data_IF_054380699416
#
_entry.id   IF_054380699416
#
_cell.length_a   1.000
_cell.length_b   1.000
_cell.length_c   1.000
_cell.angle_alpha   90.00
_cell.angle_beta   90.00
_cell.angle_gamma   90.00
#
_symmetry.space_group_name_H-M   'P 1'
#
loop_
_entity.id
_entity.type
_entity.pdbx_description
1 polymer ?
#
# COMPACT_ATOMS: atom_id res chain seq x y z
N UNK A 1 61.26 29.21 14.57
CA UNK A 1 60.11 28.94 15.16
C UNK A 1 58.89 28.94 14.24
N UNK A 2 58.49 27.57 14.28
CA UNK A 2 57.27 27.41 13.80
C UNK A 2 56.20 27.90 13.10
N UNK A 3 56.24 27.95 11.85
CA UNK A 3 55.20 27.86 10.80
C UNK A 3 53.93 27.19 11.17
N UNK A 4 52.71 27.49 10.99
CA UNK A 4 51.47 26.64 11.44
C UNK A 4 50.79 26.67 9.79
N UNK A 5 50.77 25.89 9.37
CA UNK A 5 50.21 25.37 7.74
C UNK A 5 48.60 25.06 8.46
N UNK A 6 47.84 25.55 7.44
CA UNK A 6 46.38 25.44 7.70
C UNK A 6 46.04 23.69 7.28
N UNK A 7 45.24 23.37 7.94
CA UNK A 7 44.63 21.99 6.99
C UNK A 7 43.07 22.37 7.39
N UNK A 8 42.63 22.78 5.72
CA UNK A 8 41.22 22.70 5.84
C UNK A 8 40.39 21.34 5.40
N UNK A 9 40.11 20.93 6.37
CA UNK A 9 39.29 19.86 6.32
C UNK A 9 37.89 19.49 5.21
N UNK A 10 38.13 19.09 3.77
CA UNK A 10 37.34 19.36 3.00
C UNK A 10 36.53 17.83 3.22
N UNK A 11 35.30 17.95 3.76
CA UNK A 11 34.12 16.92 4.16
C UNK A 11 33.69 16.57 2.60
N UNK A 12 33.50 15.14 2.08
CA UNK A 12 32.80 14.56 1.27
C UNK A 12 31.71 15.05 1.22
N UNK A 13 30.69 16.18 0.70
CA UNK A 13 29.09 15.66 0.32
C UNK A 13 28.85 14.42 -0.51
N UNK A 14 28.78 13.21 0.39
CA UNK A 14 27.46 12.18 -0.43
C UNK A 14 26.43 13.28 -0.69
N UNK A 15 26.56 12.76 -1.66
CA UNK A 15 25.13 12.80 -2.70
C UNK A 15 24.37 11.86 -2.51
N UNK A 16 23.31 12.11 -1.36
CA UNK A 16 22.30 11.18 -1.18
C UNK A 16 21.15 11.25 -2.66
N UNK A 17 21.85 10.19 -3.35
CA UNK A 17 20.51 9.58 -4.68
C UNK A 17 19.58 9.38 -3.94
N UNK A 18 18.74 10.45 -4.14
CA UNK A 18 17.29 9.87 -3.98
C UNK A 18 16.79 9.42 -5.45
N UNK A 19 16.51 8.17 -5.35
CA UNK A 19 15.14 7.34 -6.03
C UNK A 19 14.00 8.66 -5.98
N UNK A 20 13.78 9.07 -7.21
CA UNK A 20 12.74 9.90 -7.24
C UNK A 20 11.41 8.81 -7.42
N UNK A 21 10.77 8.34 -7.29
CA UNK A 21 10.33 6.65 -7.18
C UNK A 21 8.80 7.67 -7.45
N UNK A 22 8.74 7.81 -9.33
CA UNK A 22 7.05 8.30 -9.98
C UNK A 22 5.88 7.21 -9.29
N UNK A 23 5.19 7.81 -8.69
CA UNK A 23 4.00 7.47 -8.29
C UNK A 23 2.95 7.99 -8.80
N UNK A 24 1.93 6.95 -8.97
CA UNK A 24 0.62 6.76 -9.59
C UNK A 24 -0.54 7.20 -8.67
N UNK A 25 -0.68 8.85 -8.59
CA UNK A 25 -1.55 9.26 -7.44
C UNK A 25 -2.84 9.57 -7.68
N UNK A 26 -4.17 9.58 -7.25
CA UNK A 26 -5.45 10.23 -7.29
C UNK A 26 -6.00 10.38 -6.23
N UNK A 27 -6.46 11.24 -5.47
CA UNK A 27 -7.84 11.85 -4.43
C UNK A 27 -6.79 11.41 -3.48
N UNK A 28 -5.38 11.63 -3.54
CA UNK A 28 -4.74 11.42 -2.23
C UNK A 28 -4.47 10.19 -1.91
N UNK A 29 -4.73 9.03 -2.69
CA UNK A 29 -4.46 7.84 -2.94
C UNK A 29 -3.35 7.44 -3.69
N UNK A 30 -2.15 6.49 -3.55
CA UNK A 30 -1.14 6.16 -4.22
C UNK A 30 -1.40 4.93 -4.88
N UNK A 31 -1.57 4.60 -6.31
CA UNK A 31 -2.05 3.21 -7.10
C UNK A 31 -0.90 2.59 -6.88
N UNK A 32 -0.66 1.04 -6.71
CA UNK A 32 0.04 0.12 -6.96
C UNK A 32 0.09 -0.62 -7.52
N UNK A 33 1.71 -1.67 -8.22
CA UNK A 33 1.22 -2.95 -9.16
C UNK A 33 0.36 -3.68 -8.54
N UNK A 34 -0.38 -3.80 -7.47
CA UNK A 34 -1.25 -4.87 -7.15
C UNK A 34 -3.16 -4.07 -7.24
N UNK A 35 -3.82 -4.73 -6.22
CA UNK A 35 -5.01 -4.75 -5.86
C UNK A 35 -5.12 -3.60 -4.78
N UNK A 36 -4.15 -3.54 -3.99
CA UNK A 36 -4.19 -2.80 -2.74
C UNK A 36 -3.74 -1.23 -3.34
N UNK A 37 -4.21 -0.36 -3.10
CA UNK A 37 -4.50 1.00 -3.52
C UNK A 37 -3.49 1.84 -1.91
N UNK A 38 -2.88 2.65 -1.91
CA UNK A 38 -2.22 3.27 -0.71
C UNK A 38 -2.82 4.60 -0.54
N UNK A 39 -3.27 4.66 0.46
CA UNK A 39 -4.32 6.05 1.61
C UNK A 39 -3.17 6.96 2.25
N UNK A 40 -2.31 5.99 3.12
CA UNK A 40 -1.39 6.38 3.85
C UNK A 40 -0.08 5.58 4.28
N UNK A 41 0.83 5.93 4.81
CA UNK A 41 1.37 7.65 4.65
C UNK A 41 2.17 8.09 3.19
N UNK A 42 1.62 9.23 3.46
CA UNK A 42 2.54 10.09 1.29
C UNK A 42 4.20 9.57 1.59
N UNK A 43 4.57 9.59 0.34
CA UNK A 43 6.11 9.52 0.08
C UNK A 43 6.63 10.57 0.88
N UNK A 44 7.81 10.52 1.70
CA UNK A 44 8.79 11.37 2.18
C UNK A 44 8.03 11.91 3.48
N UNK A 45 6.94 11.27 4.04
CA UNK A 45 6.35 11.43 5.73
C UNK A 45 7.07 11.63 6.49
N UNK A 46 7.31 12.72 7.57
CA UNK A 46 8.34 12.29 8.63
C UNK A 46 7.11 11.75 9.94
N UNK A 47 7.52 10.18 10.03
CA UNK A 47 6.95 9.38 10.97
C UNK A 47 7.41 9.16 12.58
N UNK A 48 6.52 9.03 13.49
CA UNK A 48 6.34 8.86 14.63
C UNK A 48 5.42 8.36 15.38
N UNK A 49 5.35 8.92 16.57
CA UNK A 49 3.95 9.08 17.74
C UNK A 49 3.87 7.49 18.21
N UNK A 50 2.56 6.92 18.82
CA UNK A 50 2.54 5.41 19.42
C UNK A 50 2.68 4.67 18.41
N UNK A 51 2.35 4.28 17.03
CA UNK A 51 2.65 3.70 16.48
C UNK A 51 2.60 4.01 14.87
N UNK A 52 3.52 3.06 14.06
CA UNK A 52 3.16 3.49 12.17
C UNK A 52 2.18 2.85 12.25
N UNK A 53 1.48 4.10 11.24
CA UNK A 53 0.16 3.39 10.88
C UNK A 53 0.10 3.24 9.35
N UNK A 54 -0.09 2.70 8.48
CA UNK A 54 -0.57 2.46 7.37
C UNK A 54 -2.07 1.46 6.91
N UNK A 55 -2.86 2.47 6.07
CA UNK A 55 -3.96 2.96 5.83
C UNK A 55 -4.04 1.76 3.50
N UNK A 56 -4.61 0.81 3.75
CA UNK A 56 -4.63 0.07 2.35
C UNK A 56 -5.76 -0.18 1.82
N UNK A 57 -6.56 0.66 1.21
CA UNK A 57 -7.93 0.44 0.22
C UNK A 57 -7.48 -0.97 -0.68
N UNK A 58 -8.10 -2.22 0.24
CA UNK A 58 -8.27 -3.66 -0.52
C UNK A 58 -9.46 -3.85 -1.53
N UNK A 59 -10.12 -2.94 -2.18
CA UNK A 59 -10.93 -3.24 -3.08
C UNK A 59 -10.82 -2.74 -4.15
N UNK A 60 -9.62 -2.69 -5.01
CA UNK A 60 -9.09 -2.02 -6.18
C UNK A 60 -9.78 -1.56 -6.79
N UNK A 61 -9.90 -0.29 -6.41
CA UNK A 61 -10.68 0.98 -6.73
C UNK A 61 -12.20 0.42 -6.41
N UNK A 62 -13.09 -0.17 -5.79
CA UNK A 62 -13.85 -0.85 -5.68
C UNK A 62 -14.70 -1.84 -6.92
N UNK A 63 -13.33 -2.17 -7.18
CA UNK A 63 -14.19 -3.64 -8.23
C UNK A 63 -13.42 -4.71 -7.61
N UNK A 64 -13.32 -4.97 -7.14
CA UNK A 64 -12.58 -6.22 -5.92
C UNK A 64 -13.36 -6.56 -4.80
N UNK A 65 -14.61 -7.84 -4.26
CA UNK A 65 -15.05 -7.94 -3.42
C UNK A 65 -14.39 -7.88 -2.44
N UNK A 66 -14.76 -7.86 -1.24
CA UNK A 66 -13.96 -7.62 0.31
C UNK A 66 -14.09 -9.08 0.84
N UNK A 67 -12.92 -9.34 1.42
CA UNK A 67 -12.91 -10.34 2.37
C UNK A 67 -13.77 -11.37 2.91
N UNK A 68 -14.17 -12.22 3.39
CA UNK A 68 -13.38 -13.40 2.96
C UNK A 68 -13.50 -14.40 1.41
N UNK A 69 -12.37 -13.57 0.58
CA UNK A 69 -12.56 -14.61 -0.79
C UNK A 69 -13.14 -15.93 -0.97
N UNK A 70 -13.97 -16.37 -1.87
CA UNK A 70 -13.98 -17.24 -2.46
C UNK A 70 -12.65 -18.15 -3.20
N UNK A 71 -12.00 -19.04 -2.37
CA UNK A 71 -11.25 -19.36 -2.72
C UNK A 71 -11.09 -19.68 -4.67
N UNK A 72 -11.69 -20.13 -5.09
CA UNK A 72 -11.91 -20.75 -6.39
C UNK A 72 -12.27 -19.26 -7.13
N UNK A 73 -12.44 -18.00 -6.48
CA UNK A 73 -12.17 -16.69 -7.15
C UNK A 73 -11.09 -16.69 -8.03
N UNK A 74 -11.54 -16.14 -9.60
CA UNK A 74 -10.80 -16.67 -10.47
C UNK A 74 -9.90 -14.64 -10.06
N UNK A 75 -10.38 -13.74 -9.50
CA UNK A 75 -9.97 -12.57 -8.58
C UNK A 75 -9.65 -12.68 -6.94
N UNK A 76 -8.30 -12.78 -6.85
CA UNK A 76 -8.55 -12.72 -4.64
C UNK A 76 -7.12 -12.08 -3.99
N UNK A 77 -7.38 -11.70 -3.30
CA UNK A 77 -5.92 -11.08 -2.64
C UNK A 77 -5.71 -12.22 -1.59
N UNK A 78 -4.57 -13.16 -1.50
CA UNK A 78 -3.88 -14.23 -1.31
C UNK A 78 -3.09 -14.31 -0.03
N UNK A 79 -2.47 -12.63 0.16
CA UNK A 79 -2.01 -12.29 1.27
C UNK A 79 -1.20 -10.48 1.01
N UNK A 80 -1.05 -10.12 2.34
CA UNK A 80 -0.42 -8.46 2.02
C UNK A 80 0.66 -8.26 3.17
N UNK A 81 1.94 -8.51 2.99
CA UNK A 81 3.38 -8.46 3.87
C UNK A 81 3.64 -7.31 3.83
N UNK A 82 4.19 -6.56 4.68
CA UNK A 82 4.47 -5.15 5.29
C UNK A 82 6.07 -5.38 5.87
N UNK A 83 6.59 -4.62 5.83
CA UNK A 83 8.32 -4.25 5.86
C UNK A 83 8.88 -2.74 6.05
N UNK A 84 9.73 -2.78 7.30
CA UNK A 84 10.14 -1.24 7.02
C UNK A 84 11.57 -1.45 7.06
N UNK A 85 11.83 -1.08 5.75
CA UNK A 85 13.66 -1.39 5.87
C UNK A 85 14.72 -0.33 5.74
N UNK A 86 15.44 0.23 5.76
CA UNK A 86 16.65 0.82 5.18
C UNK A 86 17.90 0.73 5.25
N UNK A 87 18.77 0.40 3.51
CA UNK A 87 20.37 0.19 3.79
C UNK A 87 20.94 1.28 4.49
N UNK A 88 20.48 2.36 4.69
CA UNK A 88 21.22 2.93 5.46
C UNK A 88 21.87 2.79 6.89
N UNK A 89 20.43 2.37 7.61
CA UNK A 89 20.55 2.04 9.24
C UNK A 89 20.83 0.30 9.09
N UNK A 90 20.82 -0.60 7.97
CA UNK A 90 20.83 -2.28 7.93
C UNK A 90 19.68 -2.63 8.64
N UNK A 91 18.44 -2.20 8.49
CA UNK A 91 17.52 -2.53 9.47
C UNK A 91 16.93 -3.03 8.44
N UNK A 92 15.83 -4.02 9.06
CA UNK A 92 14.95 -4.78 8.49
C UNK A 92 13.31 -5.08 8.82
N UNK A 93 12.96 -4.78 9.26
CA UNK A 93 11.50 -5.42 10.64
C UNK A 93 10.32 -5.42 9.34
N UNK A 94 9.74 -6.63 10.12
CA UNK A 94 8.35 -7.24 9.56
C UNK A 94 7.35 -6.71 10.68
N UNK A 95 6.56 -5.59 9.96
CA UNK A 95 5.19 -5.42 10.27
C UNK A 95 4.30 -6.21 10.32
N UNK A 96 3.97 -6.79 9.10
CA UNK A 96 2.73 -7.96 8.97
C UNK A 96 3.85 -9.23 8.12
N UNK A 97 3.58 -10.08 8.66
CA UNK A 97 3.90 -11.45 7.77
C UNK A 97 2.84 -12.44 7.05
N UNK A 98 1.75 -11.92 7.74
CA UNK A 98 0.42 -12.50 7.20
C UNK A 98 0.00 -13.90 7.85
N UNK A 99 0.92 -14.14 9.04
CA UNK A 99 0.77 -15.64 9.64
C UNK A 99 0.93 -15.29 11.21
N UNK A 100 1.52 -14.31 11.82
CA UNK A 100 1.72 -14.43 12.79
C UNK A 100 0.03 -14.26 13.75
N UNK A 101 0.44 -15.15 15.21
CA UNK A 101 -0.79 -15.13 15.93
C UNK A 101 -1.24 -13.83 16.77
N UNK A 102 -2.47 -14.07 17.28
CA UNK A 102 -2.41 -12.92 18.12
C UNK A 102 -1.25 -12.73 19.37
N UNK A 103 -0.97 -11.32 19.95
CA UNK A 103 0.09 -11.71 20.50
C UNK A 103 0.94 -11.34 20.24
N UNK A 104 1.24 -11.40 18.92
CA UNK A 104 2.92 -11.30 18.38
C UNK A 104 3.41 -10.24 18.21
N UNK A 105 4.51 -9.75 18.06
CA UNK A 105 5.09 -8.31 17.82
C UNK A 105 4.97 -8.07 16.15
N UNK A 106 4.93 -8.84 15.13
CA UNK A 106 4.84 -8.86 13.80
C UNK A 106 3.21 -8.81 13.97
N UNK A 107 2.30 -8.23 13.08
CA UNK A 107 0.86 -8.38 12.92
C UNK A 107 0.58 -9.74 11.84
N UNK A 108 -0.32 -10.26 12.44
CA UNK A 108 -0.94 -11.50 11.67
C UNK A 108 -1.69 -11.02 10.27
N UNK A 109 -2.39 -11.72 9.88
CA UNK A 109 -3.44 -11.38 8.10
C UNK A 109 -4.10 -10.22 8.00
N UNK A 110 -3.45 -8.98 7.74
CA UNK A 110 -4.20 -7.96 7.39
C UNK A 110 -5.67 -8.27 7.00
N UNK A 111 -5.62 -9.11 5.96
CA UNK A 111 -6.92 -9.28 5.47
C UNK A 111 -8.39 -9.39 6.48
N UNK A 112 -7.78 -10.07 7.39
CA UNK A 112 -8.76 -10.60 8.77
C UNK A 112 -9.26 -9.57 9.67
N UNK A 113 -8.28 -8.62 9.29
CA UNK A 113 -8.37 -7.18 10.21
C UNK A 113 -9.85 -6.55 9.58
N UNK A 114 -10.66 -6.04 10.50
CA UNK A 114 -11.41 -4.86 10.01
C UNK A 114 -12.57 -5.94 9.11
N UNK A 115 -13.30 -6.84 9.30
CA UNK A 115 -14.20 -7.06 8.87
C UNK A 115 -15.03 -6.73 7.82
N UNK A 116 -15.29 -7.05 6.56
CA UNK A 116 -16.47 -6.05 5.40
C UNK A 116 -15.86 -4.47 5.35
N UNK A 117 -14.62 -3.88 6.20
CA UNK A 117 -14.42 -2.50 5.34
C UNK A 117 -13.10 -3.06 4.06
N UNK A 118 -13.38 -2.11 2.93
CA UNK A 118 -12.10 -1.94 2.21
C UNK A 118 -10.95 -1.34 2.10
N UNK A 119 -11.18 -0.59 3.94
CA UNK A 119 -9.74 0.08 4.06
C UNK A 119 -9.39 -1.46 5.28
N UNK A 120 -8.02 -1.36 5.21
CA UNK A 120 -7.04 -2.02 6.50
C UNK A 120 -6.10 -0.86 6.80
N UNK A 121 -6.69 -0.18 8.18
CA UNK A 121 -5.72 -0.03 8.93
C UNK A 121 -4.90 -1.00 9.82
N UNK A 122 -3.49 -0.57 9.53
CA UNK A 122 -2.41 -1.06 10.19
C UNK A 122 -1.23 -0.05 11.04
N UNK A 123 -2.01 -0.54 12.05
CA UNK A 123 -1.42 0.01 13.55
C UNK A 123 -0.60 -1.13 14.08
N UNK A 124 0.72 -0.41 13.71
CA UNK A 124 2.39 -1.65 14.80
C UNK A 124 3.59 -0.53 15.36
N UNK A 125 3.32 -1.18 16.56
CA UNK A 125 3.71 -0.88 17.54
C UNK A 125 5.74 -0.57 17.29
N UNK A 126 6.13 0.64 17.62
CA UNK A 126 7.70 0.82 17.15
C UNK A 126 8.42 -0.12 17.94
N UNK A 127 9.65 -0.56 17.64
CA UNK A 127 10.56 -1.31 18.15
C UNK A 127 11.48 -0.27 19.02
N UNK A 128 11.82 -1.00 20.05
CA UNK A 128 12.63 0.09 21.06
C UNK A 128 14.47 0.24 20.89
N UNK A 129 14.69 0.14 19.58
CA UNK A 129 15.78 0.87 19.15
C UNK A 129 14.77 1.96 18.19
N UNK A 130 14.05 2.22 17.94
CA UNK A 130 13.49 3.30 16.95
C UNK A 130 12.99 4.93 17.99
N UNK A 131 12.97 4.42 19.40
CA UNK A 131 12.32 5.19 20.68
C UNK A 131 13.57 6.34 20.44
N UNK A 132 12.88 7.86 20.28
CA UNK A 132 13.91 8.63 20.24
C UNK A 132 13.11 10.18 19.72
N UNK A 133 13.31 11.08 19.42
CA UNK A 133 13.02 12.41 19.04
C UNK A 133 13.95 13.10 17.90
N UNK A 134 13.93 13.74 16.82
CA UNK A 134 14.48 14.43 15.82
C UNK A 134 15.23 13.46 14.72
N UNK A 135 16.30 13.89 14.59
CA UNK A 135 17.27 13.41 12.71
C UNK A 135 18.28 12.50 13.78
N UNK A 136 18.88 11.43 12.87
CA UNK A 136 19.98 10.93 13.43
C UNK A 136 21.10 11.40 13.65
N UNK A 137 21.56 11.08 15.02
CA UNK A 137 22.38 11.96 16.21
C UNK A 137 24.23 11.08 16.16
N UNK A 138 24.00 10.11 15.07
CA UNK A 138 25.25 9.73 14.75
C UNK A 138 24.80 8.71 14.18
N UNK A 139 26.03 8.11 13.54
CA UNK A 139 25.51 6.82 12.23
C UNK A 139 25.08 5.60 12.61
N UNK A 140 25.38 5.31 14.01
CA UNK A 140 24.96 4.45 14.57
C UNK A 140 23.52 4.20 15.07
N UNK A 141 22.37 5.32 14.93
CA UNK A 141 21.31 5.29 14.65
C UNK A 141 20.46 4.66 14.22
N UNK A 142 19.73 4.08 14.88
CA UNK A 142 18.60 3.36 13.68
C UNK A 142 17.68 4.26 13.08
N UNK A 143 17.97 5.60 13.48
CA UNK A 143 16.37 6.33 12.83
C UNK A 143 16.91 6.83 11.97
N UNK A 144 16.14 7.40 11.27
CA UNK A 144 16.75 7.85 9.55
C UNK A 144 15.48 7.93 8.48
N UNK A 145 15.90 7.50 7.26
CA UNK A 145 15.37 7.25 6.12
C UNK A 145 15.29 5.60 5.67
N UNK A 146 14.00 5.33 5.70
CA UNK A 146 13.52 4.15 5.57
C UNK A 146 12.61 4.00 4.49
N UNK A 147 12.35 2.96 4.17
CA UNK A 147 10.79 2.71 2.92
C UNK A 147 9.74 1.62 3.42
N UNK A 148 8.53 1.64 3.87
CA UNK A 148 7.56 0.80 3.63
C UNK A 148 7.75 -0.01 2.57
N UNK A 149 7.63 -1.43 2.83
CA UNK A 149 7.41 -2.41 1.43
C UNK A 149 6.19 -2.72 1.69
N UNK A 150 5.94 -2.47 0.50
CA UNK A 150 4.38 -3.33 0.68
C UNK A 150 4.43 -4.29 -0.65
N UNK A 151 4.21 -5.92 -0.01
CA UNK A 151 4.26 -6.66 -0.69
C UNK A 151 3.17 -7.55 -0.80
N UNK A 152 2.34 -7.43 -2.04
CA UNK A 152 0.80 -8.33 -2.04
C UNK A 152 1.33 -9.56 -3.33
N UNK A 153 0.67 -10.19 -2.63
CA UNK A 153 0.53 -11.77 -3.00
C UNK A 153 -0.95 -12.02 -3.54
N UNK A 154 -1.45 -12.43 -4.85
CA UNK A 154 -2.74 -11.70 -5.56
C UNK A 154 -3.10 -12.92 -7.13
N UNK A 155 -4.01 -13.21 -6.85
CA UNK A 155 -4.62 -13.62 -8.47
C UNK A 155 -5.34 -12.99 -9.28
N UNK A 156 -5.26 -12.31 -10.66
CA UNK A 156 -5.46 -11.65 -11.13
C UNK A 156 -5.84 -12.31 -12.26
N UNK A 157 -7.48 -12.28 -12.63
CA UNK A 157 -7.95 -13.41 -13.63
C UNK A 157 -7.46 -14.64 -13.93
N UNK A 158 -7.58 -15.56 -12.66
CA UNK A 158 -6.95 -17.17 -12.75
C UNK A 158 -5.01 -17.11 -13.04
N UNK A 159 -4.60 -15.77 -13.21
CA UNK A 159 -3.15 -15.47 -12.86
C UNK A 159 -2.29 -14.77 -11.68
N UNK A 160 -1.73 -15.95 -10.81
CA UNK A 160 -1.08 -15.35 -9.48
C UNK A 160 0.12 -14.64 -10.35
N UNK A 161 0.05 -13.27 -9.04
CA UNK A 161 1.31 -12.55 -9.45
C UNK A 161 1.75 -11.89 -7.93
N UNK A 162 3.01 -11.11 -7.57
CA UNK A 162 3.27 -10.90 -6.48
C UNK A 162 4.35 -9.59 -6.94
N UNK A 163 4.06 -8.89 -6.03
CA UNK A 163 4.06 -7.42 -6.47
C UNK A 163 5.15 -6.76 -5.40
N UNK A 164 6.11 -5.75 -5.21
CA UNK A 164 6.77 -5.14 -4.07
C UNK A 164 6.61 -3.26 -4.79
N UNK A 165 5.84 -2.78 -3.56
CA UNK A 165 5.92 -1.52 -3.65
C UNK A 165 6.52 -0.66 -2.41
N UNK A 166 7.50 0.02 -2.73
CA UNK A 166 7.94 0.71 -1.74
C UNK A 166 7.95 2.32 -1.58
N UNK A 167 7.43 2.73 -0.44
CA UNK A 167 7.42 4.10 -0.07
C UNK A 167 8.24 4.78 0.68
N UNK A 168 8.79 5.51 0.55
CA UNK A 168 9.89 6.16 1.48
C UNK A 168 8.96 7.26 2.60
N UNK A 169 9.79 7.31 3.78
CA UNK A 169 9.53 7.71 4.89
C UNK A 169 10.72 8.36 5.95
N UNK A 170 10.68 9.16 6.64
CA UNK A 170 11.63 9.65 7.46
C UNK A 170 11.19 8.84 9.12
N UNK A 171 11.79 8.28 10.01
CA UNK A 171 11.59 8.10 11.21
C UNK A 171 12.11 9.54 12.02
N UNK A 172 11.59 10.36 12.22
CA UNK A 172 12.07 11.49 12.52
C UNK A 172 11.30 12.68 13.62
N UNK A 173 10.20 12.02 13.76
CA UNK A 173 8.92 12.79 14.83
C UNK A 173 9.53 11.63 16.12
N UNK A 174 9.53 12.52 17.11
CA UNK A 174 9.21 11.97 18.57
C UNK A 174 8.45 10.52 18.10
N UNK A 175 9.19 9.14 19.02
CA UNK A 175 8.69 8.07 19.27
C UNK A 175 8.97 7.57 20.69
N UNK A 176 7.56 7.70 21.74
CA UNK A 176 7.76 7.23 23.06
C UNK A 176 7.67 5.99 23.42
N UNK A 177 8.23 5.69 24.41
CA UNK A 177 8.32 3.71 25.13
C UNK A 177 6.99 3.93 25.43
N UNK A 178 6.07 2.74 25.20
CA UNK A 178 4.80 3.05 25.37
C UNK A 178 4.57 1.98 26.61
N UNK A 179 6.28 1.33 26.78
CA UNK A 179 5.95 0.33 28.17
C UNK A 179 5.89 -1.34 27.07
N UNK A 180 5.82 -1.11 26.32
CA UNK A 180 5.54 -2.51 25.22
C UNK A 180 5.98 -2.58 24.10
N UNK A 181 6.87 -2.11 23.82
CA UNK A 181 7.82 -1.60 22.79
C UNK A 181 8.62 -3.16 22.28
N UNK A 182 8.31 -3.84 21.03
CA UNK A 182 9.23 -4.68 20.97
C UNK A 182 10.58 -4.29 20.54
N UNK A 183 11.70 -5.40 21.06
CA UNK A 183 12.92 -5.50 21.09
C UNK A 183 12.65 -5.37 19.43
N UNK A 184 14.28 -4.63 18.60
CA UNK A 184 14.40 -4.60 17.46
C UNK A 184 14.61 -6.11 16.93
N UNK A 185 15.59 -6.81 17.36
CA UNK A 185 16.03 -8.37 17.09
C UNK A 185 14.93 -8.96 16.87
N UNK A 186 13.51 -9.10 17.75
CA UNK A 186 12.86 -9.72 17.78
C UNK A 186 11.07 -9.40 16.57
N UNK A 187 11.47 -8.25 16.21
CA UNK A 187 10.84 -8.39 14.87
C UNK A 187 11.85 -7.74 13.48
N UNK A 188 13.33 -8.39 13.72
CA UNK A 188 13.93 -8.36 12.79
C UNK A 188 14.13 -9.35 11.74
N UNK A 189 14.38 -8.84 10.48
CA UNK A 189 14.62 -9.99 9.17
C UNK A 189 15.78 -9.59 8.51
N UNK A 190 16.17 -11.11 7.59
CA UNK A 190 17.82 -10.06 6.76
C UNK A 190 17.15 -9.50 5.58
N UNK A 191 17.96 -8.10 5.96
CA UNK A 191 18.08 -7.07 4.74
C UNK A 191 18.33 -7.94 3.32
N UNK A 192 17.95 -8.15 2.55
CA UNK A 192 18.09 -8.35 0.88
C UNK A 192 18.48 -7.78 0.17
N UNK A 193 19.31 -7.77 -0.66
CA UNK A 193 20.25 -6.56 -1.67
C UNK A 193 18.88 -6.64 -2.74
N UNK A 194 18.95 -5.48 -3.29
CA UNK A 194 18.03 -4.60 -4.27
C UNK A 194 18.04 -5.95 -5.31
N UNK A 195 19.65 -6.77 -5.74
CA UNK A 195 19.24 -7.79 -6.78
C UNK A 195 18.63 -8.88 -6.41
N UNK A 196 18.45 -9.02 -4.92
CA UNK A 196 17.81 -10.37 -4.31
C UNK A 196 16.18 -9.91 -4.41
N UNK A 197 16.08 -8.86 -4.30
CA UNK A 197 14.69 -8.36 -4.20
C UNK A 197 13.68 -8.87 -6.06
N UNK A 198 14.70 -7.87 -6.74
CA UNK A 198 14.24 -8.17 -8.09
C UNK A 198 12.97 -7.37 -8.21
N UNK A 199 12.92 -6.10 -7.50
CA UNK A 199 11.53 -5.65 -7.47
C UNK A 199 10.71 -4.93 -9.37
N UNK A 200 11.88 -4.69 -10.35
CA UNK A 200 11.76 -4.53 -11.65
C UNK A 200 10.55 -6.17 -12.04
N UNK A 201 11.38 -6.66 -11.97
CA UNK A 201 10.82 -8.86 -12.62
C UNK A 201 9.12 -8.39 -11.42
N UNK A 202 9.17 -8.45 -9.93
CA UNK A 202 8.01 -8.38 -9.62
C UNK A 202 6.86 -7.49 -10.02
N UNK A 203 7.38 -6.19 -10.33
CA UNK A 203 6.42 -5.36 -11.00
C UNK A 203 6.07 -5.28 -12.29
N UNK A 204 6.16 -6.16 -13.16
CA UNK A 204 6.36 -6.63 -14.20
C UNK A 204 4.93 -6.40 -15.01
N UNK A 205 3.76 -6.32 -13.97
CA UNK A 205 2.21 -6.06 -14.09
C UNK A 205 2.19 -4.46 -14.69
N UNK A 206 2.75 -3.93 -14.33
CA UNK A 206 2.67 -2.20 -13.65
C UNK A 206 1.37 -1.53 -12.77
N UNK A 207 1.40 -0.42 -12.72
CA UNK A 207 0.35 0.10 -11.73
C UNK A 207 -1.30 -0.16 -12.36
N UNK A 208 -1.51 -0.91 -11.23
CA UNK A 208 -3.49 -0.87 -11.45
C UNK A 208 -4.47 -0.34 -11.07
N UNK A 209 -5.55 -0.17 -11.87
CA UNK A 209 -6.66 0.32 -10.60
C UNK A 209 -6.21 1.94 -10.84
N UNK A 210 -5.65 2.38 -11.43
CA UNK A 210 -5.43 4.16 -10.84
C UNK A 210 -6.47 4.63 -12.39
N UNK A 211 -7.20 5.87 -12.20
CA UNK A 211 -7.93 6.61 -12.91
C UNK A 211 -7.83 6.31 -14.17
N UNK A 212 -8.47 6.21 -15.25
CA UNK A 212 -8.75 5.89 -16.78
C UNK A 212 -7.60 4.60 -17.23
N UNK A 213 -7.38 3.56 -16.04
CA UNK A 213 -7.06 2.60 -16.24
C UNK A 213 -8.64 1.34 -16.57
N UNK A 214 -7.91 0.56 -17.64
CA UNK A 214 -8.74 -0.36 -18.27
C UNK A 214 -8.62 -1.97 -18.05
N UNK A 215 -8.20 -2.27 -16.63
CA UNK A 215 -8.16 -3.73 -16.05
C UNK A 215 -9.09 -4.15 -15.42
N UNK A 216 -9.93 -5.14 -16.03
CA UNK A 216 -10.87 -6.08 -15.98
C UNK A 216 -11.11 -6.83 -15.43
N UNK A 217 -11.74 -6.87 -13.65
CA UNK A 217 -11.73 -8.15 -12.55
C UNK A 217 -12.75 -9.08 -13.47
N UNK A 218 -12.51 -10.43 -13.49
CA UNK A 218 -13.48 -11.34 -13.48
C UNK A 218 -13.64 -11.47 -11.93
N UNK A 219 -14.98 -12.32 -11.41
CA UNK A 219 -15.08 -12.61 -9.82
C UNK A 219 -16.17 -13.57 -10.45
N UNK A 220 -16.25 -14.68 -9.39
CA UNK A 220 -17.50 -15.55 -8.83
C UNK A 220 -18.54 -14.71 -8.36
N UNK A 221 -19.67 -14.02 -9.17
CA UNK A 221 -20.57 -13.74 -8.05
C UNK A 221 -21.27 -14.42 -7.73
N UNK A 222 -21.01 -14.50 -6.17
CA UNK A 222 -22.16 -15.75 -5.50
C UNK A 222 -23.80 -15.14 -5.57
N UNK A 223 -24.64 -16.42 -5.82
CA UNK A 223 -25.69 -15.92 -6.02
C UNK A 223 -26.65 -15.10 -4.61
N UNK A 224 -26.44 -13.76 -5.36
CA UNK A 224 -26.54 -12.94 -4.40
C UNK A 224 -27.22 -11.34 -4.70
N UNK A 225 -28.46 -11.73 -5.03
CA UNK A 225 -29.83 -10.69 -5.98
C UNK A 225 -28.75 -9.34 -6.97
N UNK A 226 -28.77 -9.61 -8.30
CA UNK A 226 -29.57 -8.04 -8.91
C UNK A 226 -28.30 -7.80 -9.75
N UNK A 227 -28.37 -8.68 -11.06
CA UNK A 227 -27.39 -8.24 -12.28
C UNK A 227 -28.59 -6.55 -12.73
N UNK A 228 -27.85 -5.54 -12.40
CA UNK A 228 -28.02 -4.32 -13.55
C UNK A 228 -27.48 -4.03 -14.69
N UNK A 229 -26.99 -4.64 -15.32
CA UNK A 229 -26.47 -4.15 -16.59
C UNK A 229 -27.21 -3.62 -17.32
N UNK A 230 -27.06 -2.09 -16.87
CA UNK A 230 -27.71 -1.22 -17.74
C UNK A 230 -27.23 -1.28 -19.22
N UNK A 231 -28.16 -1.64 -20.33
CA UNK A 231 -28.23 -1.37 -21.53
C UNK A 231 -28.80 -0.16 -21.71
N UNK A 232 -28.13 1.06 -22.11
CA UNK A 232 -28.84 2.15 -22.39
C UNK A 232 -29.23 2.11 -23.90
N UNK A 233 -30.49 1.15 -24.43
CA UNK A 233 -31.25 1.63 -25.61
C UNK A 233 -32.40 2.78 -25.57
N UNK A 234 -31.75 4.14 -26.75
CA UNK A 234 -32.35 4.97 -26.70
C UNK A 234 -34.29 4.77 -27.02
N UNK A 235 -34.74 4.55 -26.36
CA UNK A 235 -36.24 4.79 -26.70
C UNK A 235 -36.94 6.41 -27.71
N UNK A 236 -36.65 6.34 -29.28
CA UNK A 236 -37.60 7.84 -29.55
C UNK A 236 -39.11 7.28 -29.45
N UNK A 237 -39.62 8.33 -28.98
CA UNK A 237 -41.38 8.10 -28.80
C UNK A 237 -41.82 8.82 -30.25
N UNK A 238 -42.66 8.51 -31.06
CA UNK A 238 -43.52 8.24 -31.68
C UNK A 238 -44.84 8.31 -31.31
N UNK A 239 -45.44 9.49 -31.61
CA UNK A 239 -47.47 10.13 -31.28
C UNK A 239 -47.87 10.27 -32.17
N UNK A 240 -48.64 8.78 -32.55
CA UNK A 240 -49.45 9.04 -33.72
C UNK A 240 -50.68 10.13 -33.24
N UNK A 241 -51.03 11.08 -34.40
CA UNK A 241 -51.87 12.02 -34.11
C UNK A 241 -53.50 11.29 -34.69
N UNK A 242 -54.45 11.41 -33.67
CA UNK A 242 -55.78 10.87 -33.83
C UNK A 242 -56.67 11.68 -34.56
N UNK A 243 -57.33 11.63 -36.11
CA UNK A 243 -58.17 12.35 -35.98
C UNK A 243 -59.64 11.44 -35.82
N UNK A 244 -60.89 12.64 -35.29
CA UNK A 244 -61.89 12.11 -35.58
C UNK A 244 -62.69 12.79 -36.24
N UNK A 245 -63.11 12.39 -37.22
CA UNK A 245 -64.37 12.50 -37.88
C UNK A 245 -65.73 12.12 -37.27
N UNK A 246 -66.56 13.39 -36.92
CA UNK A 246 -68.02 12.98 -36.57
C UNK A 246 -68.92 13.45 -37.62
N UNK A 247 -70.12 12.92 -37.78
CA UNK A 247 -71.30 12.42 -38.79
C UNK A 247 -72.28 11.81 -37.52
N UNK A 248 -73.65 12.77 -37.39
CA UNK A 248 -74.53 11.93 -37.41
C UNK A 248 -75.65 13.52 -37.51
N UNK A 249 -76.79 13.11 -38.53
CA UNK A 249 -77.46 14.01 -39.32
C UNK A 249 -78.99 13.84 -37.73
N UNK A 250 -79.11 14.66 -37.39
CA UNK A 250 -81.21 15.18 -37.25
C UNK A 250 -80.92 16.58 -37.19
#
# INVERSE_FOLDING_TARGET
MKFFSGSAASFPLFVASTWAADFVTSGGQIFTPGFAILDAPQPGTPLGGDTIEVALDVSANGKLNLPPYDPDSPSLIHNITIFLYSYETGRNFTITNGTASENNASLGDIMLSEPGSTVKHVKWTWPDCLIGDGKPDSSDSDRGDYNISIRQSFRLNDEDHYTIFDVPISVTNSIEFVGNNPTCDSVSNPLLTPEEIDAEAANSIGVLFAPGDATVIQQTTGSGAGSMVFEWKSAAVGLMTLTAFHFFSL
#
